data_IF_539484513527
#
_entry.id   IF_539484513527
#
_cell.length_a   1.000
_cell.length_b   1.000
_cell.length_c   1.000
_cell.angle_alpha   90.00
_cell.angle_beta   90.00
_cell.angle_gamma   90.00
#
_symmetry.space_group_name_H-M   'P 1'
#
loop_
_entity.id
_entity.type
_entity.pdbx_description
1 polymer ?
#
# COMPACT_ATOMS: atom_id res chain seq x y z
N UNK A 1 7.59 10.32 -21.67
CA UNK A 1 7.51 9.87 -20.22
C UNK A 1 6.06 10.29 -19.85
N UNK A 2 5.96 8.96 -19.44
CA UNK A 2 4.23 8.91 -18.90
C UNK A 2 3.81 9.70 -17.93
N UNK A 3 3.37 10.47 -17.61
CA UNK A 3 2.53 11.26 -16.10
C UNK A 3 1.84 10.36 -15.84
N UNK A 4 2.34 9.83 -14.73
CA UNK A 4 1.69 8.86 -13.77
C UNK A 4 0.48 9.36 -13.60
N UNK A 5 -0.83 9.35 -13.50
CA UNK A 5 -1.95 10.12 -13.07
C UNK A 5 -2.67 9.88 -11.64
N UNK A 6 -2.49 11.04 -11.11
CA UNK A 6 -2.73 10.32 -9.71
C UNK A 6 -3.84 9.52 -9.08
N UNK A 7 -4.34 9.39 -9.62
CA UNK A 7 -5.64 8.31 -9.70
C UNK A 7 -5.07 7.08 -9.73
N UNK A 8 -4.22 6.99 -10.74
CA UNK A 8 -3.33 5.28 -10.56
C UNK A 8 -2.65 5.15 -9.61
N UNK A 9 -1.71 6.03 -8.81
CA UNK A 9 -1.29 5.83 -7.76
C UNK A 9 -2.22 6.20 -6.49
N UNK A 10 -3.50 6.47 -6.34
CA UNK A 10 -4.35 6.02 -5.54
C UNK A 10 -5.17 4.84 -5.80
N UNK A 11 -5.05 4.93 -6.93
CA UNK A 11 -5.56 2.87 -7.07
C UNK A 11 -4.93 2.18 -6.34
N UNK A 12 -3.19 1.96 -6.73
CA UNK A 12 -2.62 1.75 -6.01
C UNK A 12 -2.21 1.19 -4.60
N UNK A 13 -3.00 2.50 -3.72
CA UNK A 13 -1.90 2.58 -2.70
C UNK A 13 -3.19 1.97 -1.97
N UNK A 14 -5.06 2.31 -3.02
CA UNK A 14 -6.08 1.49 -1.98
C UNK A 14 -5.87 -0.19 -2.52
N UNK A 15 -5.63 -0.60 -3.49
CA UNK A 15 -5.10 -1.89 -3.65
C UNK A 15 -4.49 -2.64 -2.95
N UNK A 16 -3.03 -2.61 -2.59
CA UNK A 16 -2.28 -2.67 -1.60
C UNK A 16 -2.64 -2.47 -0.59
N UNK A 17 -3.09 -1.59 0.20
CA UNK A 17 -3.91 -1.47 1.25
C UNK A 17 -4.87 -2.61 2.16
N UNK A 18 -5.89 -2.68 0.66
CA UNK A 18 -6.67 -4.22 0.58
C UNK A 18 -6.13 -4.99 0.44
N UNK A 19 -5.02 -5.35 0.19
CA UNK A 19 -4.17 -6.18 -0.04
C UNK A 19 -3.21 -6.63 1.45
N UNK A 20 -2.82 -5.97 1.89
CA UNK A 20 -2.20 -6.08 3.33
C UNK A 20 -3.07 -6.25 4.36
N UNK A 21 -3.96 -5.92 4.16
CA UNK A 21 -5.55 -6.03 5.35
C UNK A 21 -5.83 -7.45 5.04
N UNK A 22 -5.99 -8.13 4.07
CA UNK A 22 -6.62 -9.50 3.96
C UNK A 22 -5.37 -10.24 4.18
N UNK A 23 -3.94 -9.77 3.72
CA UNK A 23 -3.20 -11.06 4.42
C UNK A 23 -3.20 -11.20 6.10
N UNK A 24 -2.98 -9.88 6.89
CA UNK A 24 -3.50 -9.26 8.40
C UNK A 24 -4.53 -10.54 8.76
N UNK A 25 -5.68 -10.83 8.17
CA UNK A 25 -6.79 -11.19 8.42
C UNK A 25 -6.76 -12.46 8.50
N UNK A 26 -5.94 -13.11 7.37
CA UNK A 26 -5.64 -14.67 7.03
C UNK A 26 -4.13 -14.97 8.30
N UNK A 27 -3.49 -13.75 8.42
CA UNK A 27 -2.69 -14.44 9.77
C UNK A 27 -3.01 -14.69 10.84
N UNK A 28 -4.10 -13.62 11.11
CA UNK A 28 -4.48 -13.85 12.46
C UNK A 28 -5.53 -15.01 12.57
N UNK A 29 -6.28 -15.79 11.19
CA UNK A 29 -7.17 -16.81 11.23
C UNK A 29 -6.05 -18.05 11.67
N UNK A 30 -4.71 -17.68 11.00
CA UNK A 30 -4.03 -19.06 11.01
C UNK A 30 -3.20 -19.14 12.44
N UNK A 31 -2.93 -17.88 12.83
CA UNK A 31 -2.42 -17.69 14.34
C UNK A 31 -3.41 -18.34 15.70
N UNK A 32 -4.87 -18.05 15.65
CA UNK A 32 -5.72 -18.66 16.09
C UNK A 32 -5.82 -19.83 16.23
N UNK A 33 -5.70 -20.76 14.92
CA UNK A 33 -5.66 -21.90 14.88
C UNK A 33 -4.52 -22.83 14.82
N UNK A 34 -3.49 -22.04 15.87
CA UNK A 34 -1.78 -22.34 16.31
C UNK A 34 -1.09 -23.12 14.45
N UNK A 35 -1.38 -22.13 13.55
CA UNK A 35 -0.81 -22.45 12.62
C UNK A 35 0.36 -21.42 12.05
N UNK A 36 1.14 -20.79 12.95
CA UNK A 36 2.21 -19.87 13.29
C UNK A 36 2.60 -19.55 12.16
N UNK A 37 3.18 -20.81 11.58
CA UNK A 37 4.33 -20.64 9.81
C UNK A 37 3.74 -20.12 9.28
N UNK A 38 2.65 -20.84 8.22
CA UNK A 38 1.37 -20.30 7.38
C UNK A 38 1.22 -18.45 7.84
N UNK A 39 0.81 -18.84 9.51
CA UNK A 39 0.45 -17.12 10.02
C UNK A 39 2.29 -16.16 9.75
N UNK A 40 2.94 -16.63 9.83
CA UNK A 40 4.19 -15.81 9.59
C UNK A 40 4.47 -15.27 7.94
N UNK A 41 3.78 -16.14 7.68
CA UNK A 41 4.34 -16.18 5.64
C UNK A 41 3.09 -15.42 5.00
N UNK A 42 1.76 -15.07 5.57
CA UNK A 42 0.90 -13.99 5.68
C UNK A 42 1.23 -12.59 6.11
N UNK A 43 1.79 -12.66 7.33
CA UNK A 43 2.55 -10.76 7.77
C UNK A 43 3.50 -10.58 6.68
N UNK A 44 4.29 -12.16 5.91
CA UNK A 44 5.23 -11.25 5.65
C UNK A 44 4.38 -10.96 4.09
N UNK A 45 4.03 -11.24 3.43
CA UNK A 45 2.78 -10.83 2.15
C UNK A 45 2.25 -9.61 2.55
N UNK A 46 2.07 -9.12 3.70
CA UNK A 46 1.26 -8.08 4.22
C UNK A 46 1.88 -7.15 4.31
N UNK A 47 3.70 -7.00 4.65
CA UNK A 47 4.34 -6.32 5.00
C UNK A 47 4.90 -6.13 3.20
N UNK A 48 5.00 -6.96 2.44
CA UNK A 48 5.40 -6.88 0.68
C UNK A 48 4.47 -5.73 0.31
N UNK A 49 3.55 -6.08 0.49
CA UNK A 49 1.90 -5.26 -0.28
C UNK A 49 2.03 -3.52 0.30
N UNK A 50 2.49 -3.48 2.01
CA UNK A 50 2.54 -2.57 2.49
C UNK A 50 3.64 -1.85 1.95
N UNK A 51 4.76 -2.00 1.72
CA UNK A 51 6.14 -1.62 1.08
C UNK A 51 5.57 -1.05 -0.17
N UNK A 52 5.05 -1.69 -1.09
CA UNK A 52 4.84 -1.34 -2.40
C UNK A 52 3.80 -0.05 -2.19
N UNK A 53 2.88 -0.21 -1.73
CA UNK A 53 2.59 0.99 -1.24
C UNK A 53 2.97 2.68 -0.64
N UNK A 54 3.97 2.44 0.26
CA UNK A 54 4.85 3.15 0.20
C UNK A 54 6.09 3.82 -0.35
N UNK A 55 6.27 2.59 -1.30
CA UNK A 55 6.88 3.20 -2.68
C UNK A 55 6.18 3.76 -3.71
N UNK A 56 4.77 3.98 -3.95
CA UNK A 56 4.29 4.29 -4.83
C UNK A 56 4.15 5.58 -4.34
N UNK A 57 3.69 5.94 -2.98
CA UNK A 57 3.88 7.31 -1.93
C UNK A 57 5.08 8.14 -2.01
N UNK A 58 6.51 7.32 -2.01
CA UNK A 58 7.62 8.47 -2.04
C UNK A 58 7.87 8.40 -3.49
N UNK A 59 7.35 7.60 -4.11
CA UNK A 59 7.75 8.47 -5.72
C UNK A 59 6.92 9.61 -6.06
N UNK A 60 5.53 9.55 -5.60
CA UNK A 60 4.73 10.64 -5.70
C UNK A 60 5.38 11.75 -5.72
N UNK A 61 5.27 12.01 -4.13
CA UNK A 61 6.00 12.99 -3.42
C UNK A 61 7.48 13.73 -4.57
N UNK A 62 8.17 12.28 -4.45
CA UNK A 62 9.34 12.86 -5.17
C UNK A 62 9.16 13.59 -6.54
N UNK A 63 8.54 13.22 -7.15
CA UNK A 63 7.91 14.10 -8.61
C UNK A 63 7.20 15.11 -8.16
N UNK A 64 6.06 15.22 -7.55
CA UNK A 64 5.97 16.78 -6.70
C UNK A 64 6.55 17.75 -6.18
N UNK A 65 7.79 17.36 -5.49
CA UNK A 65 9.00 17.84 -5.09
C UNK A 65 9.87 18.55 -6.11
N UNK A 66 10.08 17.66 -7.28
CA UNK A 66 10.54 18.00 -8.46
C UNK A 66 10.16 19.08 -9.08
N UNK A 67 9.26 19.63 -8.52
CA UNK A 67 8.00 20.80 -9.65
C UNK A 67 6.88 20.57 -10.48
N UNK A 68 6.83 19.36 -10.18
CA UNK A 68 5.31 18.56 -11.06
C UNK A 68 4.05 18.84 -10.38
N UNK A 69 3.74 20.37 -10.11
CA UNK A 69 2.75 20.59 -9.29
C UNK A 69 1.63 19.28 -9.90
N UNK A 70 1.18 18.17 -9.14
CA UNK A 70 0.59 17.76 -9.23
C UNK A 70 -0.88 18.18 -8.18
N UNK A 71 -1.95 18.47 -8.83
CA UNK A 71 -2.97 18.13 -8.08
C UNK A 71 -3.38 17.54 -6.98
N UNK A 72 -2.90 17.73 -5.94
CA UNK A 72 -3.43 16.68 -4.37
C UNK A 72 -4.84 16.78 -4.83
N UNK A 73 -4.95 15.46 -4.66
CA UNK A 73 -6.58 15.43 -4.26
C UNK A 73 -6.71 15.13 -3.22
N UNK A 74 -7.68 15.52 -2.50
CA UNK A 74 -8.16 15.63 -1.03
C UNK A 74 -7.70 14.15 -0.74
N UNK A 75 -7.81 13.34 -1.24
CA UNK A 75 -7.66 11.51 -1.19
C UNK A 75 -6.85 11.30 -0.50
N UNK A 76 -5.29 12.00 -0.87
CA UNK A 76 -3.91 11.74 0.24
C UNK A 76 -3.78 12.06 1.40
N UNK A 77 -4.13 13.41 1.72
CA UNK A 77 -4.79 13.66 3.24
C UNK A 77 -5.86 12.99 4.40
N UNK A 78 -5.68 11.44 3.81
CA UNK A 78 -7.20 10.95 4.67
C UNK A 78 -6.60 9.40 4.33
N UNK A 79 -5.35 9.03 4.18
CA UNK A 79 -4.75 7.84 4.21
C UNK A 79 -3.40 7.97 5.35
N UNK A 80 -3.90 8.22 6.43
CA UNK A 80 -3.05 8.11 8.17
C UNK A 80 -3.41 7.27 8.91
#
# INVERSE_FOLDING_TARGET
MEIIVADQIIMGLILNAGDAKQHIYQALKLAKEGNFAESKIEIELADSALLEAHNLQTQFLAQEAGGTRTDISALFSRVG
#
